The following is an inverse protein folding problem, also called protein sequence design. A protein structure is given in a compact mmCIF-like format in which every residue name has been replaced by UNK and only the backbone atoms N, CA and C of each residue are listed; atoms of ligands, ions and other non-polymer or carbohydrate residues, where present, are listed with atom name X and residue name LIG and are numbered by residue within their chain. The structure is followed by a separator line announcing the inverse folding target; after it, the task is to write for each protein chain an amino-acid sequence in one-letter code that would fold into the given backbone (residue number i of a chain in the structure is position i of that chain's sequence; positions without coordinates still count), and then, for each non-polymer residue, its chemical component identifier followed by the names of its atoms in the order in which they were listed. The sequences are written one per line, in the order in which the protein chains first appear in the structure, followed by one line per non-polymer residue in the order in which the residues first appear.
data_IF_516640298176
#
_entry.id   IF_516640298176
#
_cell.length_a   1.000
_cell.length_b   1.000
_cell.length_c   1.000
_cell.angle_alpha   90.00
_cell.angle_beta   90.00
_cell.angle_gamma   90.00
#
_symmetry.space_group_name_H-M   'P 1'
#
loop_
_entity.id
_entity.type
_entity.pdbx_description
1 polymer ?
#
# COMPACT_ATOMS: atom_id res chain seq x y z
N UNK A 1 -2.55 12.82 13.89
CA UNK A 1 -2.39 12.80 12.45
C UNK A 1 -3.66 12.66 12.07
N UNK A 2 -3.34 10.75 11.83
CA UNK A 2 -4.38 10.46 10.67
C UNK A 2 -6.05 10.51 11.05
N UNK A 3 -6.25 10.30 12.80
CA UNK A 3 -7.55 10.48 12.89
C UNK A 3 -7.95 11.52 12.83
N UNK A 4 -7.72 12.29 12.62
CA UNK A 4 -8.24 14.24 12.02
C UNK A 4 -8.44 14.13 11.10
N UNK A 5 -7.92 13.31 10.06
CA UNK A 5 -8.12 13.64 8.53
C UNK A 5 -9.04 12.68 8.19
N UNK A 6 -9.36 11.42 8.65
CA UNK A 6 -10.31 10.38 8.94
C UNK A 6 -11.99 11.17 9.31
N UNK A 7 -11.93 11.50 10.45
CA UNK A 7 -12.96 12.42 10.79
C UNK A 7 -12.97 13.72 9.61
N UNK A 8 -12.53 14.40 8.96
CA UNK A 8 -13.40 15.42 7.97
C UNK A 8 -12.89 14.78 6.73
N UNK A 9 -12.72 13.56 6.34
CA UNK A 9 -12.58 13.60 4.64
C UNK A 9 -13.13 12.01 4.73
N UNK A 10 -13.26 11.59 5.24
CA UNK A 10 -13.70 9.14 5.55
C UNK A 10 -12.60 8.88 5.26
N UNK A 11 -12.60 7.07 5.85
CA UNK A 11 -11.70 6.37 5.48
C UNK A 11 -10.90 6.52 4.07
N UNK A 12 -11.97 6.23 3.54
CA UNK A 12 -11.31 5.74 2.04
C UNK A 12 -10.65 6.89 1.14
N UNK A 13 -11.40 8.19 1.59
CA UNK A 13 -10.46 8.91 0.92
C UNK A 13 -8.91 9.33 1.70
N UNK A 14 -8.83 9.04 3.05
CA UNK A 14 -7.63 9.56 3.66
C UNK A 14 -6.65 8.65 3.37
N UNK A 15 -7.36 6.99 2.95
CA UNK A 15 -6.38 5.94 2.59
C UNK A 15 -5.79 6.87 1.05
N UNK A 16 -6.69 6.83 0.06
CA UNK A 16 -6.34 7.16 -0.78
C UNK A 16 -4.89 8.37 -0.92
N UNK A 17 -5.36 9.33 -0.14
CA UNK A 17 -4.16 10.35 0.04
C UNK A 17 -3.10 9.49 0.98
N UNK A 18 -3.00 8.44 1.61
CA UNK A 18 -1.69 7.91 2.34
C UNK A 18 -1.03 7.16 0.96
N UNK A 19 -1.97 6.16 0.23
CA UNK A 19 -1.29 5.48 -0.65
C UNK A 19 -0.30 6.60 -1.89
N UNK A 20 -1.23 7.46 -2.43
CA UNK A 20 -0.74 9.04 -3.06
C UNK A 20 0.84 9.38 -2.19
N UNK A 21 0.70 9.95 -1.13
CA UNK A 21 1.48 10.16 -0.83
C UNK A 21 3.05 9.34 -0.62
N UNK A 22 3.02 7.81 -0.21
CA UNK A 22 3.55 6.61 -0.16
C UNK A 22 4.49 6.43 -1.86
N UNK A 23 3.88 6.82 -2.56
CA UNK A 23 4.42 6.90 -4.04
C UNK A 23 5.16 7.74 -3.88
N UNK A 24 4.83 9.29 -3.61
CA UNK A 24 5.99 10.60 -3.51
C UNK A 24 7.30 10.12 -2.67
N UNK A 25 6.92 9.53 -1.75
CA UNK A 25 7.92 9.02 -0.78
C UNK A 25 9.23 7.82 -1.33
N UNK A 26 7.94 7.02 -1.99
CA UNK A 26 9.14 5.77 -2.61
C UNK A 26 9.97 6.57 -3.92
N UNK A 27 9.23 7.78 -4.72
CA UNK A 27 9.61 7.89 -5.35
C UNK A 27 10.79 8.89 -5.63
N UNK A 28 10.68 9.75 -3.95
CA UNK A 28 12.30 10.23 -3.92
C UNK A 28 13.08 9.62 -3.40
N UNK A 29 12.64 8.28 -2.69
CA UNK A 29 14.17 7.44 -2.66
C UNK A 29 15.02 6.98 -3.99
N UNK A 30 14.50 7.17 -5.20
CA UNK A 30 15.16 7.19 -6.50
C UNK A 30 15.95 8.08 -6.82
N UNK A 31 16.45 9.40 -5.94
CA UNK A 31 16.80 10.50 -6.23
C UNK A 31 17.85 10.48 -5.11
N UNK A 32 17.56 10.08 -4.40
CA UNK A 32 19.38 9.76 -3.08
C UNK A 32 20.46 9.40 -3.91
N UNK A 33 21.39 9.96 -2.98
CA UNK A 33 22.97 9.35 -3.79
C UNK A 33 23.43 8.84 -2.82
N UNK A 34 24.38 8.62 -2.85
CA UNK A 34 25.30 8.37 -2.01
C UNK A 34 26.16 9.25 -1.01
N UNK A 35 25.44 9.33 0.04
CA UNK A 35 25.69 10.34 1.10
C UNK A 35 24.70 11.41 2.00
N UNK A 36 23.36 10.97 1.25
CA UNK A 36 22.34 11.43 1.82
C UNK A 36 21.62 10.92 2.86
N UNK A 37 22.35 10.71 3.95
CA UNK A 37 21.28 9.99 5.48
C UNK A 37 20.66 11.06 5.46
N UNK A 38 20.78 12.01 6.17
CA UNK A 38 19.48 12.79 6.11
C UNK A 38 18.41 12.87 5.73
N UNK A 39 18.01 12.45 4.37
CA UNK A 39 17.22 12.96 3.39
C UNK A 39 16.41 11.38 3.33
N UNK A 40 17.50 10.29 3.43
CA UNK A 40 17.19 8.74 3.93
C UNK A 40 16.47 8.50 5.30
N UNK A 41 16.65 9.10 5.97
CA UNK A 41 15.94 9.07 8.00
C UNK A 41 14.94 10.12 7.61
N UNK A 42 14.32 11.30 6.95
CA UNK A 42 13.16 11.60 6.35
C UNK A 42 12.26 10.77 5.98
N UNK A 43 12.96 9.92 4.52
CA UNK A 43 11.88 8.92 4.28
C UNK A 43 11.70 8.16 4.44
N UNK A 44 12.08 7.65 5.60
CA UNK A 44 12.05 6.53 6.56
C UNK A 44 11.28 6.84 7.44
N UNK A 45 11.07 7.98 7.99
CA UNK A 45 10.03 8.37 8.91
C UNK A 45 8.40 8.52 7.83
N UNK A 46 8.64 9.30 7.15
CA UNK A 46 7.60 9.68 6.12
C UNK A 46 7.28 8.37 5.43
N UNK A 47 7.83 7.27 4.95
CA UNK A 47 7.42 5.99 4.77
C UNK A 47 6.46 5.00 5.64
N UNK A 48 6.74 5.22 7.15
CA UNK A 48 6.63 4.47 8.28
C UNK A 48 4.96 5.04 8.71
N UNK A 49 5.41 6.35 8.64
CA UNK A 49 3.96 7.02 8.81
C UNK A 49 2.76 7.12 7.91
N UNK A 50 3.41 6.44 6.25
CA UNK A 50 1.98 6.28 5.20
C UNK A 50 2.18 4.74 5.09
N UNK A 51 2.78 3.83 6.23
CA UNK A 51 2.78 2.41 6.56
C UNK A 51 1.43 2.26 7.54
N UNK A 52 1.27 3.44 8.35
CA UNK A 52 0.11 3.02 9.11
C UNK A 52 -1.05 3.43 8.79
N UNK A 53 -1.26 3.99 7.78
CA UNK A 53 -2.36 4.19 6.74
C UNK A 53 -3.22 2.85 6.02
N UNK A 54 -1.98 2.24 5.51
CA UNK A 54 -2.16 0.70 4.92
C UNK A 54 -2.52 -0.49 5.64
N UNK A 55 -2.03 0.07 6.85
CA UNK A 55 -2.31 -1.17 8.11
C UNK A 55 -3.96 -0.99 8.71
N UNK A 56 -3.81 0.39 9.15
CA UNK A 56 -5.11 0.32 9.33
C UNK A 56 -6.69 0.77 9.28
N UNK A 57 -6.33 1.50 7.91
CA UNK A 57 -7.60 1.80 6.86
C UNK A 57 -8.24 0.39 6.49
N UNK A 58 -7.81 -0.32 5.72
CA UNK A 58 -8.80 -1.15 5.00
C UNK A 58 -9.53 -2.12 5.34
N UNK A 59 -8.52 -2.55 6.78
CA UNK A 59 -9.07 -3.07 8.05
C UNK A 59 -10.81 -2.46 8.31
N UNK A 60 -10.32 -1.03 8.84
CA UNK A 60 -11.56 -0.41 8.73
C UNK A 60 -12.82 -0.16 8.22
N UNK A 61 -12.41 0.16 6.51
CA UNK A 61 -13.30 0.27 5.72
C UNK A 61 -13.71 -1.44 5.64
N UNK A 62 -13.64 -2.52 5.45
CA UNK A 62 -13.69 -3.66 6.35
C UNK A 62 -15.00 -3.81 6.98
N UNK A 63 -14.80 -2.99 8.14
CA UNK A 63 -15.80 -3.40 9.14
C UNK A 63 -17.05 -2.58 8.63
N UNK A 64 -16.88 -1.18 8.36
CA UNK A 64 -17.70 -0.43 8.05
C UNK A 64 -18.62 -1.32 7.15
N UNK A 65 -17.91 -1.67 5.96
CA UNK A 65 -19.11 -2.23 4.82
C UNK A 65 -19.84 -3.89 5.35
N UNK A 66 -19.02 -4.36 6.61
CA UNK A 66 -19.84 -5.76 7.04
C UNK A 66 -21.28 -4.85 7.64
N UNK A 67 -21.00 -3.87 8.38
CA UNK A 67 -21.57 -3.10 9.18
C UNK A 67 -23.40 -2.56 8.76
N UNK A 68 -22.31 -1.73 7.73
CA UNK A 68 -23.71 -1.47 6.30
C UNK A 68 -24.71 -2.82 5.95
N UNK A 69 -24.04 -3.70 5.26
CA UNK A 69 -24.54 -4.88 5.01
C UNK A 69 -25.60 -5.55 6.32
N UNK A 70 -25.52 -5.46 7.09
CA UNK A 70 -26.11 -6.02 8.33
C UNK A 70 -25.58 -7.49 8.47
N UNK A 71 -24.19 -7.99 8.10
CA UNK A 71 -23.89 -8.71 8.17
C UNK A 71 -23.25 -8.98 9.79
N UNK A 72 -23.29 -7.39 10.30
CA UNK A 72 -21.86 -7.37 11.79
C UNK A 72 -22.49 -8.29 13.02
N UNK A 73 -21.77 -9.03 13.70
CA UNK A 73 -22.40 -10.36 14.86
C UNK A 73 -22.20 -11.39 14.11
N UNK A 74 -22.24 -11.64 13.01
CA UNK A 74 -22.56 -13.00 12.57
C UNK A 74 -21.67 -13.60 11.32
N UNK A 75 -21.46 -12.70 10.24
CA UNK A 75 -20.27 -13.02 9.35
C UNK A 75 -19.12 -12.18 9.14
N UNK A 76 -18.76 -11.50 10.22
CA UNK A 76 -17.53 -10.75 10.64
C UNK A 76 -15.91 -12.00 10.38
N UNK A 77 -16.69 -13.06 10.72
CA UNK A 77 -15.15 -13.98 10.80
C UNK A 77 -14.79 -14.06 9.28
N UNK A 78 -16.27 -14.46 8.88
CA UNK A 78 -15.73 -15.11 7.09
C UNK A 78 -15.30 -14.22 6.85
N UNK A 79 -15.73 -12.80 6.40
CA UNK A 79 -15.05 -11.48 5.43
C UNK A 79 -13.57 -11.51 6.22
N UNK A 80 -13.38 -11.03 7.83
CA UNK A 80 -11.75 -11.46 7.99
C UNK A 80 -11.20 -12.23 7.52
N UNK A 81 -11.80 -13.35 7.34
CA UNK A 81 -11.17 -14.52 7.17
C UNK A 81 -10.43 -14.73 5.47
N UNK A 82 -11.04 -13.89 4.70
CA UNK A 82 -10.58 -14.32 3.48
C UNK A 82 -10.10 -12.76 3.21
N UNK A 83 -9.87 -12.09 3.56
CA UNK A 83 -9.11 -10.72 4.29
C UNK A 83 -7.46 -11.21 4.43
N UNK A 84 -7.80 -12.09 5.47
CA UNK A 84 -6.50 -12.68 6.09
C UNK A 84 -5.94 -13.10 4.97
N UNK A 85 -6.71 -14.43 4.36
CA UNK A 85 -6.53 -15.40 3.31
C UNK A 85 -5.64 -14.29 2.24
N UNK A 86 -6.31 -13.81 1.61
CA UNK A 86 -5.70 -13.04 0.17
C UNK A 86 -4.43 -12.00 1.18
N UNK A 87 -4.25 -11.29 2.05
CA UNK A 87 -3.39 -11.06 2.29
C UNK A 87 -2.18 -11.71 2.51
N UNK A 88 -2.53 -12.53 3.29
CA UNK A 88 -1.26 -14.03 3.10
C UNK A 88 -1.03 -14.03 1.71
N UNK A 89 -1.62 -15.15 0.77
CA UNK A 89 -1.58 -15.02 -0.47
C UNK A 89 -0.93 -14.21 -1.06
N UNK A 90 -1.33 -12.78 -1.07
CA UNK A 90 -0.54 -11.82 -1.83
C UNK A 90 1.00 -11.58 -1.38
N UNK A 91 1.57 -11.77 0.31
CA UNK A 91 2.17 -11.93 0.59
C UNK A 91 3.50 -13.41 0.18
N UNK A 92 2.78 -14.28 0.18
CA UNK A 92 3.19 -15.62 -0.72
C UNK A 92 3.39 -15.40 -2.09
N UNK A 93 2.69 -14.66 -3.48
CA UNK A 93 2.97 -14.66 -4.25
C UNK A 93 4.47 -13.55 -3.99
N UNK A 94 4.09 -12.20 -3.78
CA UNK A 94 5.44 -11.47 -3.90
C UNK A 94 6.31 -12.32 -3.22
N UNK A 95 6.59 -13.04 -2.31
CA UNK A 95 8.09 -13.73 -1.73
C UNK A 95 8.32 -15.03 -2.96
N UNK A 96 7.50 -15.48 -3.44
CA UNK A 96 7.85 -16.29 -4.37
C UNK A 96 8.10 -16.05 -5.84
N UNK A 97 7.66 -15.17 -6.22
CA UNK A 97 7.83 -14.37 -7.75
C UNK A 97 9.01 -13.60 -7.90
N UNK A 98 8.76 -12.81 -7.00
CA UNK A 98 10.37 -12.06 -6.88
C UNK A 98 11.41 -12.19 -6.86
N UNK A 99 12.33 -13.03 -6.71
CA UNK A 99 13.64 -14.18 -6.97
C UNK A 99 13.27 -14.68 -8.42
N UNK A 100 12.78 -15.38 -8.72
CA UNK A 100 12.54 -15.71 -10.31
C UNK A 100 12.48 -14.31 -11.25
N UNK A 101 11.93 -13.74 -10.72
CA UNK A 101 11.56 -12.10 -11.85
C UNK A 101 12.84 -11.25 -11.76
N UNK A 102 13.74 -11.18 -11.01
CA UNK A 102 14.37 -10.66 -10.70
C UNK A 102 15.86 -11.41 -11.30
N UNK A 103 15.93 -13.23 -11.35
CA UNK A 103 16.62 -13.86 -12.02
C UNK A 103 16.35 -13.57 -13.88
N UNK A 104 15.46 -13.39 -13.70
CA UNK A 104 14.77 -13.63 -15.28
C UNK A 104 15.49 -11.89 -15.76
N UNK A 105 15.71 -11.06 -15.01
CA UNK A 105 16.22 -9.44 -15.23
C UNK A 105 17.71 -9.69 -15.18
N UNK A 106 18.29 -10.61 -15.23
CA UNK A 106 19.65 -10.91 -15.10
C UNK A 106 20.08 -10.15 -13.32
N UNK A 107 19.23 -10.29 -12.54
CA UNK A 107 20.17 -9.94 -10.90
C UNK A 107 20.43 -11.94 -10.33
N UNK A 108 22.06 -11.72 -10.43
CA UNK A 108 22.16 -12.54 -9.51
C UNK A 108 22.63 -12.51 -7.54
N UNK A 109 22.12 -13.08 -6.70
CA UNK A 109 22.12 -13.01 -5.56
C UNK A 109 23.47 -12.79 -4.95
N UNK A 110 24.57 -11.68 -4.42
CA UNK A 110 25.49 -11.74 -4.62
C UNK A 110 26.97 -10.77 -5.20
N UNK A 111 26.13 -10.80 -6.44
CA UNK A 111 26.78 -10.19 -7.62
C UNK A 111 26.27 -8.46 -7.17
N UNK A 112 27.26 -7.60 -7.60
CA UNK A 112 27.26 -5.94 -7.70
C UNK A 112 27.12 -6.00 -9.26
N UNK A 113 26.82 -6.74 -10.02
CA UNK A 113 26.67 -6.04 -11.77
C UNK A 113 25.85 -4.69 -11.62
N UNK A 114 26.17 -3.65 -12.18
CA UNK A 114 25.30 -2.30 -12.51
C UNK A 114 23.80 -2.80 -13.12
N UNK A 115 23.96 -3.83 -13.94
CA UNK A 115 22.44 -4.06 -14.15
C UNK A 115 21.58 -4.99 -13.13
N UNK A 116 22.56 -5.90 -12.51
CA UNK A 116 21.51 -6.63 -11.52
C UNK A 116 21.16 -5.20 -10.56
N UNK A 117 22.05 -4.38 -10.60
CA UNK A 117 21.67 -2.78 -9.24
C UNK A 117 20.22 -2.57 -9.81
N UNK A 118 20.30 -2.16 -11.02
CA UNK A 118 19.31 -1.56 -11.98
C UNK A 118 18.03 -2.34 -11.94
N UNK A 119 17.95 -3.51 -11.79
CA UNK A 119 17.06 -4.62 -11.89
C UNK A 119 16.29 -4.27 -10.50
N UNK A 120 16.96 -4.37 -9.61
CA UNK A 120 17.00 -4.64 -8.30
C UNK A 120 16.04 -3.50 -8.02
N UNK A 121 16.49 -2.07 -8.03
CA UNK A 121 15.83 -1.15 -8.23
C UNK A 121 15.02 -1.01 -8.75
N UNK A 122 14.63 -0.98 -9.70
CA UNK A 122 13.09 -0.96 -10.56
C UNK A 122 12.38 -2.34 -9.69
N UNK A 123 12.26 -3.16 -9.75
CA UNK A 123 11.70 -4.31 -8.89
C UNK A 123 11.34 -4.23 -7.26
N UNK A 124 12.38 -3.27 -6.56
CA UNK A 124 11.78 -2.55 -5.09
C UNK A 124 11.47 -1.17 -5.23
N UNK A 125 11.63 -0.08 -6.14
CA UNK A 125 10.90 1.10 -6.25
C UNK A 125 10.07 1.33 -7.06
N UNK A 126 10.02 0.74 -8.33
CA UNK A 126 8.97 1.30 -9.42
C UNK A 126 7.57 0.62 -9.33
N UNK A 127 8.48 -1.14 -9.43
CA UNK A 127 6.84 -2.36 -9.59
C UNK A 127 5.58 -1.71 -8.08
N UNK A 128 6.21 -1.88 -7.02
CA UNK A 128 5.60 -1.46 -5.77
C UNK A 128 4.60 0.45 -6.21
N UNK A 129 5.15 1.14 -6.63
CA UNK A 129 4.79 2.27 -7.13
C UNK A 129 3.54 2.37 -7.86
N UNK A 130 3.97 1.66 -8.84
CA UNK A 130 3.12 1.16 -10.09
C UNK A 130 1.82 0.31 -9.23
N UNK A 131 1.98 -0.70 -8.65
CA UNK A 131 1.05 -1.43 -7.86
C UNK A 131 -0.44 -0.41 -7.23
N UNK A 132 0.66 0.43 -6.65
CA UNK A 132 -0.01 1.05 -5.42
C UNK A 132 -0.63 2.38 -6.49
N UNK A 133 -0.54 2.98 -7.61
CA UNK A 133 -1.27 3.62 -8.24
C UNK A 133 -2.58 2.75 -8.89
N UNK A 134 -2.22 1.42 -9.38
CA UNK A 134 -3.51 1.11 -9.84
C UNK A 134 -4.34 0.85 -8.45
N UNK A 135 -3.75 0.44 -6.78
CA UNK A 135 -4.83 -0.14 -6.39
C UNK A 135 -5.37 1.27 -5.80
N UNK A 136 -4.81 2.69 -5.57
CA UNK A 136 -4.89 3.81 -5.80
C UNK A 136 -6.37 4.60 -6.55
N UNK A 137 -6.08 3.95 -7.90
CA UNK A 137 -7.57 4.17 -9.47
C UNK A 137 -8.32 3.31 -8.46
N UNK A 138 -8.35 2.23 -8.19
CA UNK A 138 -8.88 0.97 -8.29
C UNK A 138 -10.10 1.60 -6.80
N UNK A 139 -9.63 1.99 -5.69
CA UNK A 139 -10.34 2.51 -4.68
C UNK A 139 -10.84 3.99 -5.03
N UNK A 140 -10.50 4.52 -5.89
CA UNK A 140 -10.88 6.10 -6.53
C UNK A 140 -12.12 5.49 -6.87
N UNK A 141 -12.24 4.94 -7.95
CA UNK A 141 -13.38 4.72 -8.60
C UNK A 141 -14.18 3.70 -8.39
N UNK A 142 -14.25 2.65 -7.31
CA UNK A 142 -14.73 1.86 -6.67
C UNK A 142 -15.23 2.45 -5.57
N UNK A 143 -14.85 3.37 -4.59
CA UNK A 143 -15.47 3.84 -3.19
C UNK A 143 -15.54 5.08 -3.07
N UNK A 144 -14.85 5.94 -4.01
CA UNK A 144 -14.82 7.35 -3.66
C UNK A 144 -15.60 8.14 -4.52
N UNK A 145 -15.54 7.79 -6.11
CA UNK A 145 -16.86 8.16 -6.97
C UNK A 145 -18.04 8.00 -6.65
N UNK A 146 -18.42 6.53 -6.50
CA UNK A 146 -20.08 6.38 -6.60
C UNK A 146 -20.24 6.77 -4.91
N UNK A 147 -20.91 7.90 -5.45
CA UNK A 147 -21.31 8.20 -3.59
C UNK A 147 -22.30 7.62 -2.96
N UNK A 148 -22.46 6.67 -2.64
CA UNK A 148 -23.46 5.66 -1.95
C UNK A 148 -22.55 5.60 -0.51
N UNK A 149 -21.72 6.07 -0.24
CA UNK A 149 -20.29 5.29 0.90
C UNK A 149 -19.83 7.02 1.60
N UNK A 150 -20.24 8.11 1.15
CA UNK A 150 -19.94 9.28 1.63
C UNK A 150 -20.70 9.77 2.61
N UNK A 151 -21.68 8.80 3.18
CA UNK A 151 -22.18 9.35 4.41
C UNK A 151 -22.12 8.45 5.07
N UNK A 152 -20.99 8.27 5.95
CA UNK A 152 -20.53 7.88 7.57
C UNK A 152 -21.09 9.18 8.26
N UNK A 153 -22.40 9.53 8.57
CA UNK A 153 -22.34 10.12 9.88
C UNK A 153 -21.90 9.78 11.52
N UNK A 154 -21.08 10.52 12.10
CA UNK A 154 -20.53 10.17 13.16
C UNK A 154 -21.54 9.17 14.47
#
# INVERSE_FOLDING_TARGET
GWLSLVKRWGLARTWGVGMVLSVLVFGWTTLLGNGDLADFFVVCALAGATLGTDLALPGALLAGVIAQQGHRGHLEGAYFGWWNFATKLNLALAAGLTLPALGLLGYVPGERTPDGLQALGLAYAVLPCVLKLLAATALYRLFILPAPFAKETP
#
